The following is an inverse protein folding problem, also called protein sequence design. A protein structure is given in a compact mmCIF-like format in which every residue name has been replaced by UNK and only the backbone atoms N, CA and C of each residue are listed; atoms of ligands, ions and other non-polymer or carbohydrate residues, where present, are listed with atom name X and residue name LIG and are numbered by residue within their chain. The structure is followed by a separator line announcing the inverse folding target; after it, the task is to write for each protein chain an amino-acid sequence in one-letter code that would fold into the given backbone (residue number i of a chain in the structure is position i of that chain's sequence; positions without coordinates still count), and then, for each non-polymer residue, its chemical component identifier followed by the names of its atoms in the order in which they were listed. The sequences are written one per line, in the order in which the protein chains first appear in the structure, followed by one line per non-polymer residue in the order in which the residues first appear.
data_IF_390146968749
#
_entry.id   IF_390146968749
#
_cell.length_a   1.000
_cell.length_b   1.000
_cell.length_c   1.000
_cell.angle_alpha   90.00
_cell.angle_beta   90.00
_cell.angle_gamma   90.00
#
_symmetry.space_group_name_H-M   'P 1'
#
loop_
_entity.id
_entity.type
_entity.pdbx_description
1 polymer ?
#
# COMPACT_ATOMS: atom_id res chain seq x y z
N UNK A 1 3.51 -11.61 9.02
CA UNK A 1 1.81 -10.96 8.16
C UNK A 1 1.99 -9.83 7.86
N UNK A 2 1.34 -9.19 7.10
CA UNK A 2 0.91 -7.49 7.14
C UNK A 2 -0.19 -7.15 7.00
N UNK A 3 -0.78 -6.09 7.56
CA UNK A 3 -2.31 -5.17 7.34
C UNK A 3 -2.39 -4.37 6.02
N UNK A 4 -3.11 -4.47 5.65
CA UNK A 4 -3.67 -3.75 4.75
C UNK A 4 -4.71 -3.56 4.65
N UNK A 5 -5.49 -2.53 4.90
CA UNK A 5 -6.79 -1.70 5.29
C UNK A 5 -7.64 -2.17 6.04
N UNK A 6 -6.44 -2.41 7.30
CA UNK A 6 -7.60 -3.26 8.37
C UNK A 6 -7.50 -4.90 8.31
N UNK A 7 -7.49 -5.28 7.15
CA UNK A 7 -7.57 -6.81 7.20
C UNK A 7 -5.77 -7.01 7.32
N UNK A 8 -5.45 -8.54 7.59
CA UNK A 8 -3.99 -9.35 7.27
C UNK A 8 -4.45 -10.03 6.26
N UNK A 9 -3.27 -9.93 5.65
CA UNK A 9 -2.69 -10.62 4.51
C UNK A 9 -1.28 -10.98 4.68
N UNK A 10 -1.18 -12.13 3.94
CA UNK A 10 0.41 -13.13 3.69
C UNK A 10 1.44 -11.70 3.21
N UNK A 11 2.50 -11.78 3.96
CA UNK A 11 3.73 -11.06 3.31
C UNK A 11 4.06 -12.22 2.88
N UNK A 12 5.47 -11.35 1.62
CA UNK A 12 6.85 -12.27 1.23
C UNK A 12 7.53 -11.09 1.20
N UNK A 13 8.80 -11.67 1.02
CA UNK A 13 10.09 -11.03 0.52
C UNK A 13 9.96 -10.02 -0.32
N UNK A 14 10.72 -9.51 -0.61
CA UNK A 14 11.01 -8.50 -1.60
C UNK A 14 9.29 -8.04 -1.85
N UNK A 15 8.67 -7.93 -1.19
CA UNK A 15 7.03 -6.81 -1.36
C UNK A 15 7.03 -5.44 -1.09
N UNK A 16 7.21 -4.85 -2.70
CA UNK A 16 7.09 -3.35 -2.24
C UNK A 16 5.20 -2.54 -2.34
N UNK A 17 5.68 -1.75 -1.90
CA UNK A 17 4.27 -1.09 -2.49
C UNK A 17 3.25 -1.12 -3.58
N UNK A 18 4.07 -1.09 -5.16
CA UNK A 18 3.94 -0.97 -5.80
C UNK A 18 3.38 -2.57 -6.05
N UNK A 19 4.10 -3.73 -5.80
CA UNK A 19 4.12 -5.00 -5.93
C UNK A 19 2.52 -4.89 -5.61
N UNK A 20 2.33 -4.51 -3.87
CA UNK A 20 1.21 -4.83 -3.01
C UNK A 20 -0.10 -4.93 -4.05
N UNK A 21 -0.05 -3.11 -4.97
CA UNK A 21 -1.07 -2.58 -5.29
C UNK A 21 -1.51 -3.69 -6.48
N UNK A 22 -0.73 -3.75 -7.35
CA UNK A 22 -0.70 -4.83 -8.31
C UNK A 22 -1.47 -6.10 -7.84
N UNK A 23 -1.11 -6.73 -7.25
CA UNK A 23 -1.72 -7.73 -6.77
C UNK A 23 -3.22 -7.80 -5.56
N UNK A 24 -3.75 -6.47 -5.32
CA UNK A 24 -4.77 -6.01 -4.75
C UNK A 24 -5.29 -5.27 -5.99
N UNK A 25 -5.10 -5.44 -7.20
CA UNK A 25 -5.61 -4.74 -8.28
C UNK A 25 -6.22 -3.70 -8.20
N UNK A 26 -5.21 -3.12 -7.10
CA UNK A 26 -5.97 -1.54 -7.63
C UNK A 26 -5.10 -0.72 -8.58
N UNK A 27 -5.85 -0.51 -9.49
CA UNK A 27 -5.74 0.08 -10.59
C UNK A 27 -6.26 1.69 -10.89
N UNK A 28 -7.00 2.04 -10.00
CA UNK A 28 -6.91 3.46 -10.18
C UNK A 28 -5.96 4.48 -10.23
N UNK A 29 -6.35 5.58 -10.73
CA UNK A 29 -5.47 6.84 -10.91
C UNK A 29 -5.16 7.38 -9.88
N UNK A 30 -6.15 7.48 -8.78
CA UNK A 30 -5.59 8.19 -7.54
C UNK A 30 -6.03 7.64 -6.30
N UNK A 31 -4.47 7.02 -6.22
CA UNK A 31 -4.27 6.07 -4.65
C UNK A 31 -3.62 6.73 -4.10
N UNK A 32 -3.65 6.87 -2.79
CA UNK A 32 -2.34 7.52 -1.52
C UNK A 32 -2.44 6.09 -0.61
N UNK A 33 -0.91 6.13 -0.24
CA UNK A 33 -0.58 4.93 0.21
C UNK A 33 0.13 5.29 1.08
N UNK A 34 -0.08 4.91 2.85
CA UNK A 34 0.09 5.07 4.02
C UNK A 34 1.02 3.55 4.31
N UNK A 35 2.24 3.63 4.80
CA UNK A 35 2.88 2.74 5.69
C UNK A 35 3.42 3.29 7.29
N UNK A 36 2.74 2.13 7.77
CA UNK A 36 2.89 2.66 9.28
C UNK A 36 2.31 4.14 9.85
N UNK A 37 1.05 4.95 9.04
CA UNK A 37 0.77 6.08 9.55
C UNK A 37 1.75 7.08 8.30
N UNK A 38 2.86 6.70 7.56
CA UNK A 38 4.22 8.17 6.96
C UNK A 38 3.05 7.50 5.19
N UNK A 39 2.56 8.60 4.60
CA UNK A 39 2.60 8.96 3.57
C UNK A 39 3.62 8.46 2.61
N UNK A 40 3.49 7.54 1.62
CA UNK A 40 4.44 7.02 0.36
C UNK A 40 4.02 7.61 -0.23
N UNK A 41 4.68 8.33 -1.25
CA UNK A 41 4.59 9.23 -2.29
C UNK A 41 4.74 8.19 -3.29
N UNK A 42 4.11 8.33 -4.58
CA UNK A 42 3.35 7.50 -5.33
C UNK A 42 5.40 7.12 -6.58
N UNK A 43 6.10 7.81 -6.63
CA UNK A 43 7.38 7.91 -7.31
C UNK A 43 8.36 6.83 -6.02
N UNK A 44 8.18 6.84 -4.92
CA UNK A 44 8.82 5.49 -3.96
C UNK A 44 7.95 4.62 -3.94
N UNK A 45 7.28 4.11 -4.75
CA UNK A 45 5.79 2.76 -4.39
C UNK A 45 6.92 1.48 -4.66
N UNK A 46 7.74 1.87 -5.92
CA UNK A 46 8.60 0.99 -6.05
C UNK A 46 10.07 0.62 -4.93
N UNK A 47 10.33 1.55 -5.02
CA UNK A 47 11.40 1.78 -3.61
C UNK A 47 11.11 1.16 -2.57
N UNK A 48 10.07 1.21 -1.80
CA UNK A 48 9.16 1.20 -0.52
C UNK A 48 9.18 -0.15 -0.30
N UNK A 49 10.02 -1.15 0.21
CA UNK A 49 9.84 -2.34 1.45
C UNK A 49 8.57 -1.69 1.98
N UNK A 50 7.71 -3.19 1.99
CA UNK A 50 7.13 -3.60 3.10
C UNK A 50 7.71 -4.68 4.00
N UNK A 51 7.40 -4.27 5.01
CA UNK A 51 8.47 -5.22 6.06
C UNK A 51 7.23 -6.27 6.52
N UNK A 52 7.59 -7.34 7.25
CA UNK A 52 6.58 -7.82 8.25
C UNK A 52 6.36 -7.19 9.56
N UNK A 53 4.64 -7.39 9.44
CA UNK A 53 3.75 -6.58 10.60
C UNK A 53 3.36 -5.03 10.37
N UNK A 54 4.25 -4.56 9.55
CA UNK A 54 3.77 -3.59 8.68
C UNK A 54 2.13 -3.06 8.02
N UNK A 55 1.42 -1.99 8.88
CA UNK A 55 0.23 -1.37 8.80
C UNK A 55 0.12 -0.56 7.21
N UNK A 56 -0.29 -1.31 6.20
CA UNK A 56 -0.46 -0.18 4.95
C UNK A 56 -2.21 0.01 4.96
N UNK A 57 -2.17 1.31 4.53
CA UNK A 57 -2.78 1.93 4.51
C UNK A 57 -3.78 2.36 2.41
N UNK A 58 -4.37 2.11 2.06
CA UNK A 58 -4.38 2.47 0.73
C UNK A 58 -5.97 3.05 0.73
N UNK A 59 -5.77 4.29 -0.02
CA UNK A 59 -7.18 5.64 0.23
C UNK A 59 -7.57 6.00 -1.02
N UNK A 60 -8.08 5.73 -1.47
CA UNK A 60 -8.75 6.18 -2.89
C UNK A 60 -9.42 7.57 -2.86
N UNK A 61 -9.08 8.13 -2.95
CA UNK A 61 -9.33 9.89 -3.16
C UNK A 61 -10.77 9.66 -4.20
N UNK A 62 -12.05 9.67 -3.24
CA UNK A 62 -12.97 10.37 -3.82
C UNK A 62 -12.80 11.48 -3.92
N UNK A 63 -13.01 12.52 -4.91
CA UNK A 63 -13.40 13.73 -4.92
C UNK A 63 -14.72 14.06 -4.42
N UNK A 64 -14.86 14.37 -3.06
CA UNK A 64 -16.26 14.49 -2.45
C UNK A 64 -16.18 16.23 -3.17
N UNK A 65 -17.59 16.46 -3.73
CA UNK A 65 -17.91 17.91 -3.67
C UNK A 65 -19.17 17.68 -2.42
#
# INVERSE_FOLDING_TARGET
MIKVNGRDREWEEDLTVALLLERCKYTFPLIMVKVNGKYIPKEKYKDTLIMDGDDVQVIHSIAGG
#
